data_IF_262270922335
#
_entry.id   IF_262270922335
#
_cell.length_a   1.000
_cell.length_b   1.000
_cell.length_c   1.000
_cell.angle_alpha   90.00
_cell.angle_beta   90.00
_cell.angle_gamma   90.00
#
_symmetry.space_group_name_H-M   'P 1'
#
loop_
_entity.id
_entity.type
_entity.pdbx_description
1 polymer ?
#
# COMPACT_ATOMS: atom_id res chain seq x y z
N UNK A 1 5.69 -14.47 12.50
CA UNK A 1 5.10 -15.32 12.21
C UNK A 1 3.96 -14.96 12.95
N UNK A 2 3.77 -14.77 14.54
CA UNK A 2 2.83 -14.59 14.83
C UNK A 2 1.81 -13.31 14.69
N UNK A 3 2.41 -12.08 14.30
CA UNK A 3 1.23 -11.46 13.54
C UNK A 3 0.56 -11.66 12.10
N UNK A 4 1.36 -13.02 10.95
CA UNK A 4 0.29 -13.14 10.41
C UNK A 4 -0.71 -13.92 10.82
N UNK A 5 -0.29 -15.03 11.83
CA UNK A 5 -1.61 -16.04 12.09
C UNK A 5 -2.76 -15.32 12.10
N UNK A 6 -2.48 -14.17 13.32
CA UNK A 6 -3.52 -13.28 14.25
C UNK A 6 -4.18 -12.63 12.58
N UNK A 7 -3.07 -12.36 11.99
CA UNK A 7 -4.21 -11.65 10.64
C UNK A 7 -5.03 -12.57 9.52
N UNK A 8 -4.39 -13.80 9.66
CA UNK A 8 -5.46 -14.77 9.10
C UNK A 8 -6.56 -15.48 10.18
N UNK A 9 -6.41 -15.37 11.12
CA UNK A 9 -7.45 -15.59 11.64
C UNK A 9 -8.63 -15.11 12.12
N UNK A 10 -8.34 -13.61 12.12
CA UNK A 10 -9.06 -12.63 11.96
C UNK A 10 -9.67 -12.44 10.76
N UNK A 11 -9.45 -12.76 9.38
CA UNK A 11 -10.28 -13.54 8.27
C UNK A 11 -10.08 -11.63 7.28
N UNK A 12 -10.11 -11.97 6.29
CA UNK A 12 -10.12 -10.71 5.37
C UNK A 12 -11.00 -9.76 4.95
N UNK A 13 -11.05 -8.64 5.74
CA UNK A 13 -11.95 -7.51 5.23
C UNK A 13 -12.06 -7.35 4.27
N UNK A 14 -13.19 -6.98 3.50
CA UNK A 14 -13.55 -6.31 2.23
C UNK A 14 -13.53 -4.87 2.83
N UNK A 15 -12.19 -4.04 2.32
CA UNK A 15 -12.48 -2.72 2.03
C UNK A 15 -13.50 -1.86 0.98
N UNK A 16 -13.72 -0.40 1.15
CA UNK A 16 -14.28 0.13 0.48
C UNK A 16 -13.71 1.61 0.19
N UNK A 17 -13.63 2.10 -0.82
CA UNK A 17 -13.34 3.46 -1.58
C UNK A 17 -13.42 4.42 -0.15
N UNK A 18 -14.44 4.32 0.91
CA UNK A 18 -14.57 5.63 1.96
C UNK A 18 -13.89 4.57 2.86
N UNK A 19 -13.32 3.41 3.40
CA UNK A 19 -12.98 3.35 4.34
C UNK A 19 -11.25 4.36 4.64
N UNK A 20 -10.87 3.83 5.44
CA UNK A 20 -9.57 4.25 5.79
C UNK A 20 -8.46 3.07 5.57
N UNK A 21 -7.15 3.13 5.01
CA UNK A 21 -6.20 2.56 4.75
C UNK A 21 -6.34 1.49 6.06
N UNK A 22 -5.80 0.24 5.99
CA UNK A 22 -5.52 -0.76 7.31
C UNK A 22 -5.12 -2.26 6.70
N UNK A 23 -4.20 -2.84 7.30
CA UNK A 23 -4.02 -3.73 7.13
C UNK A 23 -5.01 -4.85 6.56
N UNK A 24 -4.19 -5.30 5.14
CA UNK A 24 -5.21 -5.95 4.43
C UNK A 24 -5.78 -5.25 3.14
N UNK A 25 -5.61 -3.86 2.89
CA UNK A 25 -6.23 -2.93 2.50
C UNK A 25 -5.20 -3.15 0.98
N UNK A 26 -5.79 -3.29 -0.05
CA UNK A 26 -5.21 -3.10 -1.45
C UNK A 26 -5.43 -1.63 -2.38
N UNK A 27 -4.32 -0.54 -2.43
CA UNK A 27 -4.77 0.90 -2.60
C UNK A 27 -3.12 1.14 -3.44
N UNK A 28 -4.21 1.61 -4.37
CA UNK A 28 -4.22 2.01 -5.89
C UNK A 28 -3.86 3.84 -5.23
N UNK A 29 -2.33 3.96 -5.73
CA UNK A 29 -1.37 5.40 -5.46
C UNK A 29 -1.03 5.77 -6.90
N UNK A 30 -0.86 6.85 -7.17
CA UNK A 30 -0.05 7.71 -7.60
C UNK A 30 0.94 8.72 -7.18
N UNK A 31 2.00 8.28 -7.94
CA UNK A 31 3.68 8.62 -7.50
C UNK A 31 4.17 9.37 -8.51
N UNK A 32 4.72 10.68 -7.74
CA UNK A 32 5.28 11.68 -8.32
C UNK A 32 7.01 11.65 -7.77
N UNK A 33 7.37 11.89 -8.86
CA UNK A 33 9.19 12.26 -8.31
C UNK A 33 9.64 13.19 -9.60
N UNK A 34 11.21 13.46 -9.43
CA UNK A 34 11.61 14.31 -10.68
C UNK A 34 11.64 13.11 -12.28
N UNK A 35 11.56 12.75 -11.74
CA UNK A 35 11.47 11.70 -13.28
C UNK A 35 10.09 11.36 -13.79
N UNK A 36 9.30 11.58 -12.83
CA UNK A 36 7.95 11.84 -13.40
C UNK A 36 6.80 11.58 -12.63
N UNK A 37 5.74 11.19 -13.55
CA UNK A 37 3.94 10.48 -12.61
C UNK A 37 4.13 9.36 -13.17
N UNK A 38 3.81 8.16 -12.58
CA UNK A 38 3.43 6.46 -12.24
C UNK A 38 2.45 6.76 -11.26
N UNK A 39 1.39 5.31 -11.54
CA UNK A 39 0.98 4.35 -10.61
C UNK A 39 1.18 3.13 -10.40
N UNK A 40 0.91 2.90 -8.99
CA UNK A 40 1.25 1.73 -8.40
C UNK A 40 0.29 0.86 -7.75
N UNK A 41 0.20 -0.24 -7.37
CA UNK A 41 -0.92 -0.82 -6.33
C UNK A 41 -0.32 -1.47 -5.02
N UNK A 42 -0.27 -1.41 -4.07
CA UNK A 42 -0.07 -1.62 -2.91
C UNK A 42 -0.89 -2.16 -1.79
N UNK A 43 -0.05 -3.59 -1.38
CA UNK A 43 -1.06 -4.38 -0.16
C UNK A 43 -0.31 -4.08 1.05
N UNK A 44 -0.82 -3.80 1.73
CA UNK A 44 -0.77 -3.58 3.21
C UNK A 44 -0.91 -4.68 4.16
N UNK A 45 0.26 -5.42 4.43
CA UNK A 45 0.36 -6.83 4.96
C UNK A 45 1.22 -6.52 6.34
N UNK A 46 1.11 -7.31 7.02
CA UNK A 46 1.40 -7.56 8.36
C UNK A 46 3.30 -7.79 8.28
N UNK A 47 3.29 -8.35 7.29
CA UNK A 47 5.11 -9.19 6.65
C UNK A 47 5.08 -8.91 5.56
N UNK A 48 6.32 -9.12 4.89
CA UNK A 48 6.72 -9.22 3.31
C UNK A 48 6.68 -8.02 2.32
N UNK A 49 7.31 -6.92 3.83
CA UNK A 49 7.52 -5.44 2.80
C UNK A 49 8.98 -5.95 1.56
N UNK A 50 8.16 -5.26 0.45
CA UNK A 50 9.32 -5.28 -0.52
C UNK A 50 8.59 -6.67 -1.50
N UNK A 51 8.16 -7.81 -1.41
CA UNK A 51 8.12 -8.55 -2.07
C UNK A 51 6.62 -8.01 -2.81
N UNK A 52 7.06 -8.37 -4.35
CA UNK A 52 6.12 -8.23 -5.75
C UNK A 52 5.42 -8.97 -5.76
N UNK A 53 3.84 -9.38 -6.14
CA UNK A 53 3.16 -10.49 -6.35
C UNK A 53 2.86 -9.88 -7.57
N UNK A 54 2.30 -10.77 -8.80
CA UNK A 54 1.54 -11.03 -9.80
C UNK A 54 0.38 -10.11 -9.45
N UNK A 55 0.19 -9.24 -10.39
CA UNK A 55 -1.63 -9.07 -10.03
C UNK A 55 -2.55 -10.17 -10.68
N UNK A 56 -3.82 -10.34 -9.97
CA UNK A 56 -5.13 -11.01 -10.65
C UNK A 56 -4.89 -11.00 -12.63
N UNK A 57 -4.81 -12.75 -12.90
CA UNK A 57 -5.03 -12.66 -14.44
C UNK A 57 -3.06 -12.17 -14.58
N UNK A 58 -2.40 -11.74 -14.27
CA UNK A 58 -0.90 -11.33 -14.81
C UNK A 58 -0.88 -9.85 -15.06
N UNK A 59 -2.46 -8.69 -14.21
CA UNK A 59 -1.84 -8.19 -15.24
C UNK A 59 -0.92 -7.00 -13.72
N UNK A 60 0.35 -6.54 -14.37
CA UNK A 60 1.10 -5.60 -13.70
C UNK A 60 1.77 -6.53 -12.00
N UNK A 61 1.98 -5.86 -11.43
CA UNK A 61 2.25 -6.01 -10.47
C UNK A 61 2.07 -5.52 -8.94
N UNK A 62 1.40 -6.39 -7.50
CA UNK A 62 0.92 -5.69 -6.52
C UNK A 62 2.59 -5.65 -5.70
N UNK A 63 2.53 -4.36 -5.32
CA UNK A 63 3.64 -4.65 -4.03
C UNK A 63 3.11 -4.52 -2.92
N UNK A 64 3.66 -5.28 -1.84
CA UNK A 64 3.46 -5.42 -0.39
C UNK A 64 4.29 -4.12 0.09
N UNK A 65 3.59 -3.78 1.01
CA UNK A 65 4.37 -2.67 2.47
C UNK A 65 3.57 -3.21 3.66
N UNK A 66 4.32 -3.16 4.69
CA UNK A 66 4.07 -3.15 5.92
C UNK A 66 3.64 -1.79 6.77
N UNK A 67 2.91 -2.21 7.75
CA UNK A 67 3.16 -0.49 8.41
C UNK A 67 4.05 -0.51 9.34
N UNK A 68 5.49 -1.13 9.40
CA UNK A 68 6.59 -0.99 9.88
C UNK A 68 7.18 -0.06 8.93
N UNK A 69 6.83 -0.31 7.58
CA UNK A 69 8.07 0.33 6.48
C UNK A 69 7.59 1.88 6.19
N UNK A 70 8.88 2.72 5.55
CA UNK A 70 8.14 4.30 5.17
C UNK A 70 7.13 4.32 4.75
N UNK A 71 6.79 3.93 3.32
CA UNK A 71 5.52 3.94 2.78
C UNK A 71 4.61 3.59 3.53
N UNK A 72 4.71 3.01 3.83
CA UNK A 72 3.50 1.88 4.88
C UNK A 72 3.06 2.76 6.62
N UNK A 73 3.85 3.45 7.11
CA UNK A 73 3.53 4.07 8.09
C UNK A 73 2.68 5.59 7.86
N UNK A 74 3.30 5.77 6.38
CA UNK A 74 2.42 6.98 5.95
C UNK A 74 1.23 6.84 5.32
N UNK A 75 1.14 5.49 5.03
CA UNK A 75 -0.15 5.10 3.78
C UNK A 75 -1.65 4.73 5.42
N UNK A 76 -0.73 3.82 6.26
CA UNK A 76 -1.57 3.32 7.52
C UNK A 76 -2.98 4.40 7.95
N UNK A 77 -4.17 4.61 7.92
CA UNK A 77 -4.90 5.46 8.20
C UNK A 77 -5.14 6.52 7.22
N UNK A 78 -4.60 6.66 6.67
CA UNK A 78 -5.30 7.62 4.85
C UNK A 78 -6.44 7.20 4.08
N UNK A 79 -6.94 8.30 3.27
CA UNK A 79 -7.71 8.13 2.67
C UNK A 79 -7.87 8.61 1.56
N UNK A 80 -8.87 8.11 0.61
CA UNK A 80 -8.50 8.71 -0.84
C UNK A 80 -8.41 10.70 -0.70
N UNK A 81 -7.39 10.55 -1.94
CA UNK A 81 -7.31 11.91 -1.97
C UNK A 81 -6.13 12.56 -0.87
N UNK A 82 -5.94 11.90 0.29
CA UNK A 82 -4.75 12.30 1.09
C UNK A 82 -3.45 12.20 0.28
N UNK A 83 -2.20 13.02 0.28
CA UNK A 83 -1.02 13.38 -0.06
C UNK A 83 0.07 13.26 1.01
N UNK A 84 1.04 12.56 0.68
CA UNK A 84 2.38 12.35 1.87
C UNK A 84 3.65 12.24 0.69
N UNK A 85 4.47 12.09 1.71
CA UNK A 85 5.78 12.73 0.99
C UNK A 85 6.82 11.25 1.73
N UNK A 86 7.22 10.57 0.88
CA UNK A 86 7.83 9.66 1.73
C UNK A 86 9.57 9.45 0.61
N UNK A 87 10.91 9.19 1.26
CA UNK A 87 11.79 9.32 0.74
C UNK A 87 12.05 7.35 0.65
N UNK A 88 12.57 6.99 -0.54
CA UNK A 88 12.12 5.56 -1.40
C UNK A 88 13.89 5.73 -2.21
N UNK A 89 14.14 4.57 -1.75
CA UNK A 89 15.82 4.81 -2.55
C UNK A 89 16.53 6.03 -2.38
N UNK A 90 16.57 6.87 -1.69
CA UNK A 90 17.00 8.14 -1.39
C UNK A 90 16.66 9.24 -2.45
N UNK A 91 15.31 9.38 -3.03
CA UNK A 91 14.36 10.24 -3.87
C UNK A 91 13.06 10.40 -2.71
N UNK A 92 13.13 11.55 -2.96
CA UNK A 92 11.65 12.60 -2.82
C UNK A 92 10.84 12.05 -3.33
N UNK A 93 9.19 11.19 -2.89
CA UNK A 93 8.79 10.92 -3.87
C UNK A 93 7.09 11.59 -3.30
N UNK A 94 6.13 11.75 -3.77
CA UNK A 94 4.87 12.36 -3.81
C UNK A 94 3.85 11.45 -3.60
N UNK A 95 2.97 11.01 -3.21
CA UNK A 95 2.49 9.73 -2.74
C UNK A 95 1.20 10.13 -2.52
N UNK A 96 -0.25 10.11 -3.30
CA UNK A 96 -1.61 10.74 -3.32
C UNK A 96 -2.42 9.22 -3.66
N UNK A 97 -3.27 9.05 -2.90
CA UNK A 97 -3.85 7.71 -2.48
C UNK A 97 -5.08 8.16 -3.27
N UNK A 98 -5.42 6.91 -4.59
CA UNK A 98 -6.44 6.83 -5.72
C UNK A 98 -7.59 5.96 -5.28
N UNK A 99 -7.59 5.13 -4.69
CA UNK A 99 -8.74 3.85 -4.55
C UNK A 99 -8.14 2.87 -3.25
N UNK A 100 -8.97 2.51 -2.37
CA UNK A 100 -9.16 1.79 -1.35
C UNK A 100 -10.25 0.57 -1.79
N UNK A 101 -9.62 -0.73 -1.65
CA UNK A 101 -10.27 -1.98 -2.03
C UNK A 101 -10.04 -3.28 -1.20
#
# INVERSE_FOLDING_TARGET
>A
MERLLEFAEGGMRRFRSSDRVGVGALVDVRVEDEEGEGERTLFLLPVGAGVALPGPGGDGFITVVTPGSPVGKALSGAQIDDCFEVVVDGRDREWTVVDIS
#
